data_IF_468398565537
#
_entry.id   IF_468398565537
#
_cell.length_a   1.000
_cell.length_b   1.000
_cell.length_c   1.000
_cell.angle_alpha   90.00
_cell.angle_beta   90.00
_cell.angle_gamma   90.00
#
_symmetry.space_group_name_H-M   'P 1'
#
loop_
_entity.id
_entity.type
_entity.pdbx_description
1 polymer ?
#
# COMPACT_ATOMS: atom_id res chain seq x y z
N UNK A 1 6.42 34.20 42.64
CA UNK A 1 6.04 35.08 41.09
C UNK A 1 6.66 35.96 41.42
N UNK A 2 8.00 35.92 41.46
CA UNK A 2 9.30 37.46 41.30
C UNK A 2 10.13 37.33 40.52
N UNK A 3 10.03 36.56 39.46
CA UNK A 3 10.77 36.48 38.63
C UNK A 3 10.62 37.44 37.10
N UNK A 4 9.31 37.45 37.10
CA UNK A 4 8.66 37.69 35.45
C UNK A 4 8.28 39.23 35.69
N UNK A 5 8.84 40.02 37.33
CA UNK A 5 8.44 41.57 37.43
C UNK A 5 9.46 42.33 36.95
N UNK A 6 10.74 41.90 36.79
CA UNK A 6 11.93 42.25 36.47
C UNK A 6 12.51 42.74 35.34
N UNK A 7 11.88 42.13 34.27
CA UNK A 7 12.33 41.97 32.78
C UNK A 7 11.51 42.85 32.16
N UNK A 8 10.28 44.03 32.52
CA UNK A 8 9.40 44.68 32.21
C UNK A 8 10.97 46.22 31.85
N UNK A 9 11.34 46.03 33.68
CA UNK A 9 11.87 47.31 34.12
C UNK A 9 13.70 47.10 33.48
N UNK A 10 14.27 46.22 33.74
CA UNK A 10 15.40 45.60 32.92
C UNK A 10 15.09 46.45 31.26
N UNK A 11 14.06 45.78 30.45
CA UNK A 11 13.88 46.06 28.92
C UNK A 11 13.65 47.92 29.01
N UNK A 12 12.83 48.43 29.87
CA UNK A 12 12.46 49.82 30.17
C UNK A 12 13.92 51.03 30.18
N UNK A 13 14.87 49.89 30.67
CA UNK A 13 16.02 50.77 31.25
C UNK A 13 17.06 50.70 30.20
N UNK A 14 17.37 49.41 29.50
CA UNK A 14 17.93 49.13 28.69
C UNK A 14 17.79 50.25 27.21
N UNK A 15 16.08 50.68 26.95
CA UNK A 15 15.43 51.47 26.37
C UNK A 15 15.86 52.49 26.39
N UNK A 16 15.90 52.86 27.76
CA UNK A 16 16.32 54.49 27.95
C UNK A 16 18.03 54.90 27.66
N UNK A 17 18.34 54.04 27.47
CA UNK A 17 19.74 54.16 28.03
C UNK A 17 19.96 54.16 26.31
N UNK A 18 19.71 53.09 25.54
CA UNK A 18 19.70 53.30 23.79
C UNK A 18 19.52 54.84 23.13
N UNK A 19 18.18 55.22 24.02
CA UNK A 19 17.42 56.48 23.53
C UNK A 19 18.34 57.16 23.65
N UNK A 20 19.11 57.82 25.15
CA UNK A 20 19.84 58.74 25.50
C UNK A 20 21.42 58.84 24.43
N UNK A 21 21.97 57.34 24.04
CA UNK A 21 23.08 57.39 23.00
C UNK A 21 23.12 57.70 21.73
N UNK A 22 21.21 57.73 21.34
CA UNK A 22 21.17 57.81 20.37
C UNK A 22 20.73 59.08 19.64
N UNK A 23 20.35 59.72 21.08
CA UNK A 23 20.31 61.51 20.98
C UNK A 23 21.44 62.72 20.70
N UNK A 24 22.65 61.67 20.92
CA UNK A 24 24.12 62.43 21.32
C UNK A 24 24.83 62.34 19.72
N UNK A 25 24.77 61.71 18.79
CA UNK A 25 25.57 61.70 17.70
C UNK A 25 24.53 61.68 16.03
N UNK A 26 24.81 62.35 15.31
CA UNK A 26 24.22 62.36 13.94
C UNK A 26 24.25 61.10 13.59
N UNK A 27 25.56 60.52 13.28
CA UNK A 27 25.69 59.21 12.67
C UNK A 27 24.84 57.79 13.49
N UNK A 28 24.62 57.81 14.58
CA UNK A 28 23.53 56.97 15.18
C UNK A 28 21.74 56.48 14.71
N UNK A 29 21.18 58.44 14.79
CA UNK A 29 20.63 58.29 13.97
C UNK A 29 20.13 57.72 13.22
N UNK A 30 21.09 57.89 12.02
CA UNK A 30 20.70 56.95 10.49
C UNK A 30 20.95 55.44 10.56
N UNK A 31 22.40 55.07 11.70
CA UNK A 31 21.98 53.60 11.77
C UNK A 31 20.69 53.33 12.78
N UNK A 32 19.73 53.59 13.48
CA UNK A 32 18.91 53.40 14.04
C UNK A 32 17.20 53.44 13.08
N UNK A 33 17.44 54.18 11.92
CA UNK A 33 16.01 54.25 10.99
C UNK A 33 16.48 53.28 9.72
N UNK A 34 17.95 52.92 9.61
CA UNK A 34 17.94 51.73 8.95
C UNK A 34 17.54 50.33 9.62
N UNK A 35 17.93 50.04 10.78
CA UNK A 35 17.79 49.06 11.46
C UNK A 35 16.51 48.66 11.65
N UNK A 36 15.22 49.93 11.74
CA UNK A 36 13.58 50.40 11.86
C UNK A 36 13.19 49.81 10.69
N UNK A 37 13.26 50.17 9.52
CA UNK A 37 13.40 50.03 8.44
C UNK A 37 13.46 48.41 8.02
N UNK A 38 14.89 47.86 8.33
CA UNK A 38 14.95 46.34 7.98
C UNK A 38 14.01 45.65 9.16
N UNK A 39 13.71 45.72 10.17
CA UNK A 39 12.98 45.57 10.73
C UNK A 39 11.38 45.07 10.63
N UNK A 40 10.89 46.60 9.73
CA UNK A 40 9.40 46.37 9.48
C UNK A 40 9.83 45.79 7.81
N UNK A 41 10.84 45.93 7.00
CA UNK A 41 10.31 44.75 6.00
C UNK A 41 10.86 43.36 6.30
N UNK A 42 11.55 43.20 7.52
CA UNK A 42 11.66 41.66 7.92
C UNK A 42 10.18 41.11 8.40
N UNK A 43 9.08 42.12 9.06
CA UNK A 43 7.99 42.30 9.61
C UNK A 43 6.78 41.89 8.36
N UNK A 44 7.06 42.81 7.29
CA UNK A 44 6.33 42.70 6.09
C UNK A 44 6.46 41.46 5.47
N UNK A 45 7.33 40.52 5.43
CA UNK A 45 8.07 39.41 4.67
C UNK A 45 7.47 38.08 5.87
N UNK A 46 7.84 38.40 7.07
CA UNK A 46 6.68 37.49 7.75
C UNK A 46 5.17 37.21 7.82
N UNK A 47 4.94 38.45 7.73
CA UNK A 47 3.30 38.45 7.21
C UNK A 47 2.80 38.48 6.30
N UNK A 48 3.30 38.50 4.95
CA UNK A 48 3.36 37.90 3.60
C UNK A 48 3.94 36.34 4.05
N UNK A 49 4.93 36.59 4.22
CA UNK A 49 4.99 34.17 3.97
C UNK A 49 3.71 33.98 5.13
N UNK A 50 3.16 34.32 6.09
CA UNK A 50 1.84 34.16 7.19
C UNK A 50 0.89 33.94 6.17
N UNK A 51 0.52 35.08 5.23
CA UNK A 51 -0.89 35.18 4.41
C UNK A 51 -1.00 33.93 3.47
N UNK A 52 0.17 33.77 2.78
CA UNK A 52 0.63 32.46 1.64
C UNK A 52 0.32 31.60 2.01
N UNK A 53 0.90 31.17 3.60
CA UNK A 53 0.31 29.94 4.14
C UNK A 53 -0.55 29.86 4.72
N UNK A 54 -1.44 30.70 5.11
CA UNK A 54 -2.72 30.74 5.32
C UNK A 54 -3.65 30.54 4.14
N UNK A 55 -3.74 31.03 3.09
CA UNK A 55 -4.19 30.87 1.85
C UNK A 55 -4.11 29.15 1.62
N UNK A 56 -2.58 28.79 1.59
CA UNK A 56 -2.31 27.00 1.42
C UNK A 56 -2.95 26.22 2.57
N UNK A 57 -2.91 26.28 3.71
CA UNK A 57 -3.91 25.54 4.70
C UNK A 57 -5.36 25.91 4.23
N UNK A 58 -5.76 27.08 4.12
CA UNK A 58 -7.44 26.95 3.42
C UNK A 58 -7.71 26.49 2.31
N UNK A 59 -6.89 26.66 0.88
CA UNK A 59 -6.93 26.09 -0.15
C UNK A 59 -7.13 24.58 0.08
N UNK A 60 -6.27 23.74 0.80
CA UNK A 60 -6.19 21.94 1.22
C UNK A 60 -7.48 21.85 2.31
N UNK A 61 -7.68 22.53 3.16
CA UNK A 61 -9.45 22.41 4.00
C UNK A 61 -10.17 22.75 2.71
N UNK A 62 -10.40 23.57 2.01
CA UNK A 62 -11.40 23.63 0.97
C UNK A 62 -11.36 22.41 0.49
N UNK A 63 -10.14 22.22 -0.34
CA UNK A 63 -10.15 20.94 -1.55
C UNK A 63 -10.56 19.47 -0.94
N UNK A 64 -9.70 19.21 0.87
CA UNK A 64 -10.63 17.93 1.44
C UNK A 64 -11.75 18.03 1.79
N UNK A 65 -12.78 19.62 1.60
CA UNK A 65 -13.73 19.50 2.02
C UNK A 65 -14.75 19.09 0.83
N UNK A 66 -14.62 19.43 -0.50
CA UNK A 66 -15.35 19.31 -1.50
C UNK A 66 -14.93 17.77 -1.86
N UNK A 67 -13.69 17.00 -1.45
CA UNK A 67 -13.65 15.73 -1.56
C UNK A 67 -14.82 14.94 -0.89
N UNK A 68 -15.06 15.06 0.19
CA UNK A 68 -16.12 14.93 1.39
C UNK A 68 -17.37 15.67 0.81
N UNK A 69 -17.72 16.05 0.61
CA UNK A 69 -19.24 16.94 0.15
C UNK A 69 -19.57 16.58 -1.61
N UNK A 70 -19.07 15.52 -2.27
CA UNK A 70 -19.13 15.83 -3.60
C UNK A 70 -20.04 13.90 -3.01
N UNK A 71 -21.52 13.88 -3.28
CA UNK A 71 -22.22 13.38 -2.87
C UNK A 71 -22.30 12.01 -4.18
N UNK A 72 -21.35 12.18 -4.96
CA UNK A 72 -21.60 11.65 -6.56
C UNK A 72 -21.04 9.84 -5.60
N UNK A 73 -21.80 8.78 -6.82
CA UNK A 73 -21.72 7.39 -6.65
C UNK A 73 -20.55 6.74 -6.86
N UNK A 74 -19.67 6.67 -6.12
CA UNK A 74 -18.03 5.90 -6.55
C UNK A 74 -17.42 5.66 -5.98
N UNK A 75 -16.36 4.80 -5.63
CA UNK A 75 -14.88 4.92 -5.22
C UNK A 75 -13.95 6.23 -5.28
N UNK A 76 -13.40 6.71 -4.18
CA UNK A 76 -12.82 8.46 -3.94
C UNK A 76 -11.40 7.79 -4.31
N UNK A 77 -10.54 8.30 -5.17
CA UNK A 77 -9.21 8.23 -5.61
C UNK A 77 -8.57 9.04 -5.27
N UNK A 78 -7.79 8.97 -4.51
CA UNK A 78 -6.72 10.37 -4.16
C UNK A 78 -5.90 10.26 -4.32
N UNK A 79 -4.84 11.18 -5.18
CA UNK A 79 -3.42 11.48 -5.74
C UNK A 79 -3.43 12.76 -5.18
N UNK A 80 -1.74 12.82 -4.33
CA UNK A 80 -1.28 13.84 -3.74
C UNK A 80 -0.59 14.40 -4.60
N UNK A 81 -0.91 15.46 -5.40
CA UNK A 81 0.18 16.31 -6.19
C UNK A 81 1.20 17.41 -5.32
N UNK A 82 2.34 17.38 -4.72
CA UNK A 82 2.96 18.27 -4.20
C UNK A 82 3.87 17.77 -3.99
N UNK A 83 5.13 18.30 -3.26
CA UNK A 83 6.40 18.65 -3.34
C UNK A 83 7.70 18.53 -4.45
N UNK A 84 8.64 19.00 -4.33
CA UNK A 84 9.66 19.60 -5.45
C UNK A 84 9.83 18.21 -6.55
N UNK A 85 10.84 18.27 -7.23
CA UNK A 85 11.38 17.75 -8.41
C UNK A 85 10.95 16.82 -8.78
N UNK A 86 11.47 15.08 -8.28
CA UNK A 86 11.30 13.99 -8.25
C UNK A 86 9.88 13.48 -7.84
N UNK A 87 9.17 14.21 -6.54
CA UNK A 87 8.23 13.66 -5.90
C UNK A 87 6.62 14.21 -6.89
N UNK A 88 6.92 15.28 -7.46
CA UNK A 88 5.89 15.57 -8.75
C UNK A 88 6.15 15.06 -9.90
N UNK A 89 6.97 14.53 -10.31
CA UNK A 89 6.78 14.14 -11.31
C UNK A 89 6.24 12.26 -11.10
N UNK A 90 6.69 11.46 -10.20
CA UNK A 90 6.21 10.14 -9.61
C UNK A 90 4.46 10.65 -9.56
N UNK A 91 4.25 11.59 -8.48
CA UNK A 91 2.14 11.87 -8.41
C UNK A 91 2.00 11.97 -9.83
N UNK A 92 2.57 13.10 -10.54
CA UNK A 92 1.90 12.79 -12.20
C UNK A 92 2.17 11.77 -12.79
N UNK A 93 2.82 11.28 -12.52
CA UNK A 93 2.58 9.53 -13.48
C UNK A 93 1.50 8.71 -12.57
N UNK A 94 1.20 8.36 -11.37
CA UNK A 94 0.68 7.78 -11.02
C UNK A 94 -0.88 8.67 -11.10
N UNK A 95 -0.99 9.54 -10.97
CA UNK A 95 -2.01 10.68 -11.42
C UNK A 95 -2.47 9.65 -13.11
N UNK A 96 -1.98 9.94 -14.22
CA UNK A 96 -2.05 9.59 -14.85
C UNK A 96 -2.62 8.28 -15.71
N UNK A 97 -1.55 6.95 -14.54
CA UNK A 97 -1.84 5.53 -14.57
C UNK A 97 -2.96 5.40 -13.93
N UNK A 98 -3.42 5.88 -12.85
CA UNK A 98 -5.19 5.50 -12.32
C UNK A 98 -5.73 5.66 -12.99
N UNK A 99 -5.90 7.75 -13.77
CA UNK A 99 -6.97 7.74 -14.73
C UNK A 99 -6.87 7.06 -15.67
N UNK A 100 -6.03 6.60 -16.29
CA UNK A 100 -6.23 5.86 -17.58
C UNK A 100 -6.45 4.37 -17.85
N UNK A 101 -5.81 3.47 -16.45
CA UNK A 101 -5.82 2.35 -16.21
C UNK A 101 -6.67 1.28 -15.47
N UNK A 102 -6.78 2.20 -14.54
CA UNK A 102 -7.55 1.97 -13.32
C UNK A 102 -8.54 1.17 -13.71
N UNK A 103 -9.77 1.43 -14.58
CA UNK A 103 -11.26 1.07 -14.99
C UNK A 103 -11.14 -0.59 -15.11
N UNK A 104 -10.09 -0.77 -15.77
CA UNK A 104 -9.89 -2.02 -16.13
C UNK A 104 -10.06 -2.99 -14.74
N UNK A 105 -9.51 -2.67 -14.00
CA UNK A 105 -9.72 -3.70 -13.18
C UNK A 105 -11.28 -3.19 -11.89
N UNK A 106 -11.96 -2.05 -12.18
CA UNK A 106 -13.15 -1.82 -11.10
C UNK A 106 -14.34 -2.48 -11.83
N UNK A 107 -14.07 -3.26 -12.68
CA UNK A 107 -15.51 -4.25 -13.18
C UNK A 107 -16.36 -3.61 -13.66
N UNK A 108 -16.40 -2.26 -13.86
CA UNK A 108 -17.48 -0.81 -14.20
C UNK A 108 -17.85 -0.76 -12.92
N UNK A 109 -17.68 -0.66 -11.90
CA UNK A 109 -17.94 0.23 -11.01
C UNK A 109 -17.43 1.88 -10.64
N UNK A 110 -18.38 2.55 -11.06
CA UNK A 110 -18.14 3.88 -11.04
C UNK A 110 -16.89 4.32 -9.86
N UNK A 111 -15.78 5.04 -10.29
CA UNK A 111 -14.99 5.80 -9.25
C UNK A 111 -13.92 7.43 -9.63
N UNK A 112 -13.96 8.01 -9.33
CA UNK A 112 -13.05 9.17 -9.25
C UNK A 112 -11.73 9.29 -9.10
N UNK A 113 -11.00 9.83 -10.11
CA UNK A 113 -9.84 9.92 -9.55
C UNK A 113 -9.07 11.86 -9.58
N UNK A 114 -9.11 12.18 -7.71
CA UNK A 114 -8.82 13.24 -7.75
C UNK A 114 -7.67 14.17 -7.02
N UNK A 115 -7.54 15.19 -7.03
CA UNK A 115 -5.70 15.63 -6.86
C UNK A 115 -5.97 16.55 -6.12
N UNK A 116 -5.02 16.01 -4.40
CA UNK A 116 -4.83 16.72 -3.59
C UNK A 116 -3.83 17.69 -3.58
N UNK A 117 -3.79 18.83 -3.37
CA UNK A 117 -2.39 19.76 -3.17
C UNK A 117 -1.58 19.53 -1.97
N UNK A 118 -0.39 19.91 -2.27
CA UNK A 118 0.43 19.41 -1.41
C UNK A 118 1.03 18.32 -1.22
N UNK A 119 2.27 17.92 -0.24
CA UNK A 119 3.39 17.30 -0.10
C UNK A 119 2.70 16.34 1.46
N UNK A 120 2.77 15.15 0.86
CA UNK A 120 2.83 14.14 1.89
C UNK A 120 3.43 13.57 2.27
N UNK A 121 4.09 12.92 3.65
CA UNK A 121 5.05 12.42 4.10
C UNK A 121 4.94 11.51 5.68
N UNK A 122 5.02 10.46 5.65
CA UNK A 122 4.45 9.68 6.48
C UNK A 122 3.45 9.07 6.64
N UNK A 123 2.99 7.81 7.47
CA UNK A 123 2.20 6.78 7.51
C UNK A 123 0.86 7.70 7.96
N UNK A 124 1.16 8.09 9.29
CA UNK A 124 0.17 9.30 10.48
C UNK A 124 -0.53 10.19 9.51
N UNK A 125 0.41 10.85 8.53
CA UNK A 125 -0.22 12.00 8.21
C UNK A 125 -1.32 11.51 6.63
N UNK A 126 -0.82 10.39 6.14
CA UNK A 126 -1.70 9.66 4.97
C UNK A 126 -2.75 9.26 5.79
N UNK A 127 -3.14 8.36 6.66
CA UNK A 127 -4.26 8.23 7.70
C UNK A 127 -4.84 9.61 8.19
N UNK A 128 -4.24 10.15 8.35
CA UNK A 128 -5.07 11.25 8.87
C UNK A 128 -5.91 12.24 7.35
N UNK A 129 -5.12 12.17 6.64
CA UNK A 129 -5.34 12.27 5.20
C UNK A 129 -6.74 11.77 4.81
N UNK A 130 -6.90 10.60 4.99
CA UNK A 130 -7.99 9.29 4.31
C UNK A 130 -8.62 9.69 5.24
N UNK A 131 -8.75 9.80 6.64
CA UNK A 131 -10.11 10.14 7.54
C UNK A 131 -10.73 11.83 7.04
N UNK A 132 -9.70 12.67 6.65
CA UNK A 132 -10.50 13.56 6.54
C UNK A 132 -10.90 13.76 5.19
N UNK A 133 -10.50 13.17 4.06
CA UNK A 133 -10.91 13.31 2.71
C UNK A 133 -11.92 12.48 2.41
N UNK A 134 -12.30 11.72 3.47
CA UNK A 134 -13.26 10.67 3.44
C UNK A 134 -13.03 9.80 1.91
N UNK A 135 -11.64 9.53 1.68
CA UNK A 135 -11.13 9.14 0.43
C UNK A 135 -11.26 6.98 0.52
N UNK A 136 -11.05 6.45 -0.47
CA UNK A 136 -11.29 5.02 -0.24
C UNK A 136 -9.65 4.69 -0.59
N UNK A 137 -9.26 5.43 -1.24
CA UNK A 137 -7.30 5.04 -1.56
C UNK A 137 -6.95 6.47 -1.57
N UNK A 138 -5.51 7.09 -1.30
CA UNK A 138 -4.81 7.44 -1.51
C UNK A 138 -3.57 7.18 -2.28
N UNK A 139 -3.09 8.06 -3.32
CA UNK A 139 -1.43 7.55 -3.92
C UNK A 139 -0.84 9.10 -3.50
N UNK A 140 0.44 8.81 -3.12
CA UNK A 140 1.56 10.17 -3.08
C UNK A 140 2.70 9.31 -3.26
N UNK A 141 3.71 10.12 -3.55
CA UNK A 141 5.18 10.18 -3.80
C UNK A 141 5.69 10.56 -2.60
N UNK A 142 7.15 9.79 -2.14
CA UNK A 142 7.71 10.17 -1.16
C UNK A 142 9.59 10.03 -1.57
N UNK A 143 10.42 10.56 -1.23
CA UNK A 143 11.68 10.48 -1.65
C UNK A 143 12.47 10.71 -0.18
N UNK A 144 13.72 10.27 0.28
CA UNK A 144 14.24 10.40 0.94
C UNK A 144 14.47 11.86 1.42
N UNK A 145 14.40 12.29 2.76
CA UNK A 145 15.17 14.09 2.77
C UNK A 145 16.81 13.66 2.74
N UNK A 146 17.23 14.85 1.72
CA UNK A 146 18.33 15.21 1.48
C UNK A 146 18.54 14.80 -0.09
N UNK A 147 17.50 14.31 -1.19
CA UNK A 147 17.58 14.22 -2.36
C UNK A 147 18.03 15.01 -3.17
N UNK A 148 18.94 15.13 -3.62
CA UNK A 148 19.33 16.07 -4.57
C UNK A 148 19.92 14.67 -5.70
N UNK A 149 19.65 15.05 -7.14
CA UNK A 149 20.27 14.37 -8.46
C UNK A 149 20.37 12.53 -8.00
N UNK A 150 18.92 12.18 -7.88
CA UNK A 150 19.23 10.76 -8.49
C UNK A 150 19.20 9.79 -7.06
N UNK A 151 18.02 10.41 -6.17
CA UNK A 151 17.82 9.02 -5.01
C UNK A 151 16.76 8.63 -5.25
N UNK A 152 16.04 7.33 -4.48
CA UNK A 152 15.11 6.25 -4.79
C UNK A 152 14.23 7.34 -4.64
N UNK A 153 12.87 6.97 -5.72
CA UNK A 153 11.58 7.70 -4.87
C UNK A 153 11.09 6.74 -5.18
N UNK A 154 9.65 6.46 -4.44
CA UNK A 154 9.09 5.89 -3.83
C UNK A 154 7.16 6.18 -4.44
N UNK A 155 6.59 5.24 -5.13
CA UNK A 155 5.01 5.21 -5.00
C UNK A 155 4.48 4.71 -3.75
N UNK A 156 3.75 5.48 -2.92
CA UNK A 156 2.93 5.05 -1.77
C UNK A 156 1.39 4.72 -2.01
N UNK A 157 0.70 3.76 -1.67
CA UNK A 157 -0.77 3.59 -1.54
C UNK A 157 -1.17 3.00 -0.38
N UNK A 158 -2.00 3.41 0.31
CA UNK A 158 -2.85 3.44 1.51
C UNK A 158 -4.56 3.43 1.13
N UNK A 159 -5.03 2.38 1.63
CA UNK A 159 -6.32 2.17 1.34
C UNK A 159 -7.13 2.50 2.99
N UNK A 160 -8.35 2.53 2.10
CA UNK A 160 -9.42 2.35 3.44
C UNK A 160 -9.44 1.27 4.18
N UNK A 161 -9.83 0.77 5.63
CA UNK A 161 -10.20 -0.86 5.75
C UNK A 161 -11.52 -0.63 5.30
N UNK A 162 -11.80 -1.87 4.96
CA UNK A 162 -13.38 -2.72 4.15
C UNK A 162 -14.39 -2.64 5.56
N UNK A 163 -14.05 -2.54 6.41
CA UNK A 163 -15.51 -2.46 7.20
C UNK A 163 -14.54 -2.17 8.21
N UNK A 164 -14.97 -1.89 9.93
CA UNK A 164 -14.87 -1.15 10.90
C UNK A 164 -14.29 -1.86 12.13
N UNK A 165 -14.04 -3.33 11.56
CA UNK A 165 -13.34 -3.98 12.44
C UNK A 165 -12.27 -4.29 12.13
N UNK A 166 -11.63 -4.07 10.89
CA UNK A 166 -10.45 -4.56 10.57
C UNK A 166 -9.58 -3.85 10.70
N UNK A 167 -8.12 -3.39 11.38
CA UNK A 167 -7.20 -2.74 11.58
C UNK A 167 -6.77 -1.42 10.85
N UNK A 168 -6.12 -0.38 11.03
CA UNK A 168 -5.63 0.41 9.83
C UNK A 168 -4.73 0.12 9.30
N UNK A 169 -4.88 -0.23 7.48
CA UNK A 169 -4.18 -0.87 6.56
C UNK A 169 -2.72 -0.11 6.89
N UNK A 170 -1.32 -0.99 6.28
CA UNK A 170 -0.29 -0.19 6.34
C UNK A 170 -0.12 -0.07 4.64
N UNK A 171 0.66 1.48 4.50
CA UNK A 171 0.80 1.71 3.00
C UNK A 171 1.52 0.91 2.21
N UNK A 172 1.44 0.46 1.18
CA UNK A 172 1.89 -0.55 0.12
C UNK A 172 3.26 0.65 0.08
N UNK A 173 4.76 0.59 -0.47
CA UNK A 173 5.82 1.45 -0.64
C UNK A 173 6.03 0.60 -1.97
N UNK A 174 6.56 1.49 -2.83
CA UNK A 174 6.94 0.78 -4.24
C UNK A 174 8.13 0.91 -5.05
N UNK A 175 8.76 1.01 -5.02
CA UNK A 175 10.19 1.39 -5.51
C UNK A 175 9.91 2.39 -7.32
N UNK A 176 10.26 3.25 -7.27
CA UNK A 176 10.11 3.88 -8.86
C UNK A 176 11.51 3.84 -9.35
N UNK A 177 11.48 3.55 -10.98
CA UNK A 177 13.11 3.78 -11.29
C UNK A 177 13.32 4.51 -11.41
N UNK A 178 14.11 5.05 -11.77
CA UNK A 178 15.43 6.23 -11.54
C UNK A 178 15.00 6.80 -12.95
N UNK A 179 15.01 6.50 -14.02
CA UNK A 179 15.04 7.02 -15.19
C UNK A 179 13.80 6.99 -15.52
N UNK A 180 13.32 7.72 -16.20
CA UNK A 180 11.99 8.38 -16.79
C UNK A 180 11.90 7.71 -18.40
N UNK A 181 12.63 7.20 -19.17
CA UNK A 181 12.45 6.44 -20.02
C UNK A 181 11.69 5.34 -20.05
N UNK A 182 11.96 4.38 -18.32
CA UNK A 182 11.20 3.44 -18.03
C UNK A 182 10.32 3.38 -17.55
N UNK A 183 9.40 5.14 -17.32
CA UNK A 183 8.01 4.90 -17.18
C UNK A 183 7.53 4.88 -18.07
N UNK A 184 7.03 4.01 -18.94
CA UNK A 184 6.62 3.44 -20.10
C UNK A 184 5.09 2.84 -19.60
N UNK A 185 4.36 2.58 -20.55
CA UNK A 185 2.83 2.00 -20.63
C UNK A 185 2.70 0.64 -19.56
N UNK A 186 3.53 0.01 -20.14
CA UNK A 186 3.31 -1.42 -18.77
C UNK A 186 3.93 -1.20 -17.23
N UNK A 187 4.72 -0.15 -16.84
CA UNK A 187 5.02 0.24 -15.48
C UNK A 187 3.45 0.69 -14.73
N UNK A 188 2.63 1.90 -16.06
CA UNK A 188 1.54 2.43 -15.92
C UNK A 188 0.52 1.59 -15.59
N UNK A 189 0.33 0.60 -16.11
CA UNK A 189 -0.73 -0.63 -15.86
C UNK A 189 -0.31 -1.52 -14.77
N UNK A 190 0.55 -1.71 -14.15
CA UNK A 190 1.37 -2.24 -13.34
C UNK A 190 0.79 -0.99 -11.94
N UNK A 191 0.95 0.00 -11.82
CA UNK A 191 1.02 0.80 -10.54
C UNK A 191 -0.46 0.77 -10.87
N UNK A 192 -1.27 1.02 -11.61
CA UNK A 192 -2.68 1.23 -11.74
C UNK A 192 -3.34 -0.22 -11.02
N UNK A 193 -2.78 -1.77 -11.15
CA UNK A 193 -3.02 -2.87 -10.94
C UNK A 193 -2.95 -2.84 -9.37
N UNK A 194 -1.57 -2.24 -9.09
CA UNK A 194 -1.37 -2.30 -7.74
C UNK A 194 -2.40 -1.55 -6.68
N UNK A 195 -2.59 0.03 -7.16
CA UNK A 195 -3.84 0.78 -6.83
C UNK A 195 -5.44 -0.25 -6.80
N UNK A 196 -5.68 -0.83 -7.70
CA UNK A 196 -7.11 -1.67 -7.84
C UNK A 196 -6.75 -2.94 -6.56
N UNK A 197 -6.00 -3.57 -6.24
CA UNK A 197 -5.67 -4.25 -5.77
C UNK A 197 -5.47 -3.95 -4.44
N UNK A 198 -4.68 -2.52 -3.61
CA UNK A 198 -4.84 -1.97 -2.41
C UNK A 198 -6.42 -1.67 -2.04
N UNK A 199 -7.14 -1.58 -2.89
CA UNK A 199 -8.68 -1.04 -2.97
C UNK A 199 -9.21 -2.12 -2.95
N UNK A 200 -9.61 -3.24 -3.60
CA UNK A 200 -10.07 -4.53 -3.34
C UNK A 200 -8.85 -5.52 -3.87
N UNK A 201 -8.68 -6.18 -1.78
CA UNK A 201 -7.86 -7.53 -2.14
C UNK A 201 -8.19 -8.74 -2.51
N UNK A 202 -9.69 -8.65 -2.89
CA UNK A 202 -10.40 -9.78 -3.66
C UNK A 202 -9.65 -9.76 -5.10
N UNK A 203 -8.95 -8.98 -5.73
CA UNK A 203 -8.22 -9.23 -7.11
C UNK A 203 -6.94 -10.45 -6.87
N UNK A 204 -6.59 -10.62 -5.91
CA UNK A 204 -5.71 -11.44 -5.27
C UNK A 204 -6.34 -12.55 -4.70
N UNK A 205 -7.93 -12.81 -4.92
CA UNK A 205 -8.43 -14.02 -4.79
C UNK A 205 -8.68 -14.59 -5.76
N UNK A 206 -8.56 -14.80 -7.01
CA UNK A 206 -9.51 -15.47 -8.24
C UNK A 206 -10.71 -16.15 -8.24
N UNK A 207 -10.40 -16.93 -7.16
CA UNK A 207 -12.05 -17.93 -6.62
C UNK A 207 -12.75 -16.98 -6.05
N UNK A 208 -12.57 -15.35 -6.14
CA UNK A 208 -13.75 -14.84 -5.63
C UNK A 208 -14.66 -14.32 -6.38
N UNK A 209 -14.39 -14.38 -8.00
CA UNK A 209 -14.93 -14.11 -8.99
C UNK A 209 -15.48 -15.02 -10.35
N UNK A 210 -16.39 -14.45 -11.17
CA UNK A 210 -16.53 -15.57 -12.25
C UNK A 210 -15.73 -14.96 -13.36
N UNK A 211 -15.58 -16.17 -13.74
CA UNK A 211 -14.35 -16.22 -15.05
C UNK A 211 -14.57 -15.28 -16.01
N UNK A 212 -15.78 -14.85 -16.62
CA UNK A 212 -15.83 -13.80 -17.61
C UNK A 212 -14.97 -12.40 -16.88
N UNK A 213 -15.55 -11.95 -15.70
CA UNK A 213 -14.67 -11.48 -15.32
C UNK A 213 -13.20 -11.39 -14.73
N UNK A 214 -12.68 -12.70 -14.20
CA UNK A 214 -11.42 -12.53 -14.35
C UNK A 214 -10.50 -12.67 -15.15
N UNK A 215 -11.02 -13.39 -16.49
CA UNK A 215 -10.43 -13.39 -17.66
C UNK A 215 -9.44 -12.12 -18.27
N UNK A 216 -10.03 -11.09 -18.55
CA UNK A 216 -9.25 -9.83 -18.80
C UNK A 216 -8.28 -9.24 -17.73
N UNK A 217 -9.33 -9.64 -16.37
CA UNK A 217 -7.50 -9.27 -15.12
C UNK A 217 -6.42 -9.81 -15.25
N UNK A 218 -6.49 -11.13 -15.83
CA UNK A 218 -5.70 -12.18 -16.00
C UNK A 218 -4.75 -11.91 -16.98
N UNK A 219 -5.18 -11.44 -18.13
CA UNK A 219 -4.44 -11.27 -19.57
C UNK A 219 -4.10 -9.77 -19.60
N UNK A 220 -4.48 -8.92 -18.86
CA UNK A 220 -4.18 -7.58 -18.22
C UNK A 220 -2.49 -8.04 -18.17
N UNK A 221 -3.09 -8.45 -16.87
CA UNK A 221 -1.16 -8.68 -15.91
C UNK A 221 -0.32 -9.68 -16.76
N UNK A 222 -0.48 -10.72 -17.00
CA UNK A 222 0.31 -11.53 -18.10
C UNK A 222 0.70 -10.58 -19.26
N UNK A 223 0.09 -10.04 -19.83
CA UNK A 223 0.84 -9.01 -20.83
C UNK A 223 1.60 -7.68 -20.52
N UNK A 224 1.44 -7.41 -18.94
CA UNK A 224 1.95 -6.43 -18.31
C UNK A 224 3.69 -7.30 -17.92
N UNK A 225 3.73 -8.27 -17.27
CA UNK A 225 4.61 -9.16 -16.84
C UNK A 225 5.61 -9.52 -18.24
N UNK A 226 5.17 -9.77 -19.33
CA UNK A 226 5.86 -10.36 -20.48
C UNK A 226 6.35 -9.12 -21.08
N UNK A 227 6.11 -7.84 -20.81
CA UNK A 227 6.62 -6.67 -21.26
C UNK A 227 8.06 -6.10 -20.81
N UNK A 228 7.80 -6.92 -19.40
CA UNK A 228 8.77 -6.97 -18.54
C UNK A 228 9.41 -5.18 -17.96
N UNK A 229 8.19 -4.56 -17.25
CA UNK A 229 8.43 -3.70 -17.01
C UNK A 229 9.42 -3.29 -16.03
N UNK A 230 9.85 -2.39 -15.42
CA UNK A 230 10.42 -1.83 -14.52
C UNK A 230 10.02 -1.57 -13.43
N UNK A 231 9.76 -2.37 -12.78
CA UNK A 231 8.86 -2.60 -11.66
C UNK A 231 9.49 -2.75 -9.97
N UNK A 232 8.90 -2.21 -8.97
CA UNK A 232 9.13 -2.75 -7.80
C UNK A 232 9.11 -4.40 -8.09
N UNK A 233 10.12 -5.83 -7.08
CA UNK A 233 10.52 -6.96 -7.25
C UNK A 233 9.07 -7.27 -6.12
N UNK A 234 8.64 -6.63 -5.08
CA UNK A 234 7.35 -6.95 -4.57
C UNK A 234 6.22 -7.36 -5.04
N UNK A 235 5.79 -5.94 -6.26
CA UNK A 235 5.13 -5.53 -7.07
C UNK A 235 4.93 -6.76 -8.20
N UNK A 236 6.12 -7.18 -8.75
CA UNK A 236 6.60 -8.17 -9.78
C UNK A 236 5.98 -9.25 -9.45
N UNK A 237 6.44 -10.04 -8.58
CA UNK A 237 6.41 -10.94 -7.40
C UNK A 237 4.70 -11.52 -7.17
N UNK A 238 4.22 -10.84 -6.75
CA UNK A 238 2.77 -10.61 -6.10
C UNK A 238 1.90 -10.84 -7.50
N UNK A 239 2.29 -9.88 -8.76
CA UNK A 239 1.19 -10.33 -10.07
C UNK A 239 1.42 -11.37 -10.73
N UNK A 240 3.03 -11.84 -10.57
CA UNK A 240 2.89 -12.94 -11.41
C UNK A 240 1.77 -14.13 -10.06
N UNK A 241 2.21 -14.35 -8.95
CA UNK A 241 1.18 -14.82 -7.85
C UNK A 241 -0.39 -14.63 -8.87
N UNK A 242 -0.45 -14.19 -8.55
CA UNK A 242 -1.94 -13.51 -9.07
C UNK A 242 -2.55 -14.17 -10.33
N UNK A 243 -1.55 -13.61 -11.15
CA UNK A 243 -1.99 -14.54 -12.50
C UNK A 243 -1.75 -15.76 -12.55
N UNK A 244 -1.05 -16.32 -11.76
CA UNK A 244 -1.14 -17.99 -11.75
C UNK A 244 -1.97 -18.42 -11.40
N UNK A 245 -2.51 -17.81 -10.01
CA UNK A 245 -3.97 -18.56 -9.44
C UNK A 245 -4.98 -17.83 -10.17
N UNK A 246 -4.65 -16.88 -10.91
CA UNK A 246 -6.33 -16.80 -12.20
C UNK A 246 -6.13 -17.69 -12.84
N UNK A 247 -5.07 -18.10 -13.43
CA UNK A 247 -5.26 -18.87 -15.00
C UNK A 247 -5.59 -20.20 -14.21
N UNK A 248 -5.21 -21.01 -12.89
CA UNK A 248 -5.94 -22.14 -12.64
C UNK A 248 -7.63 -21.96 -12.37
N UNK A 249 -7.62 -20.58 -11.46
CA UNK A 249 -9.23 -20.42 -11.49
C UNK A 249 -10.39 -20.85 -13.12
N UNK A 250 -9.72 -19.94 -14.06
CA UNK A 250 -10.20 -19.72 -15.47
C UNK A 250 -10.28 -21.21 -15.54
N UNK A 251 -8.77 -21.89 -15.90
CA UNK A 251 -9.16 -23.78 -15.85
C UNK A 251 -9.89 -24.26 -15.44
N UNK A 252 -10.19 -24.22 -14.00
CA UNK A 252 -11.55 -24.59 -13.32
C UNK A 252 -12.80 -24.61 -13.48
N UNK A 253 -13.17 -22.88 -14.13
CA UNK A 253 -14.30 -22.57 -14.72
C UNK A 253 -14.92 -23.23 -16.01
N UNK A 254 -13.84 -24.26 -16.54
CA UNK A 254 -14.47 -25.12 -17.69
C UNK A 254 -13.41 -24.43 -19.08
N UNK A 255 -12.75 -23.68 -19.53
CA UNK A 255 -12.03 -23.28 -20.32
C UNK A 255 -11.04 -24.08 -21.05
N UNK A 256 -10.73 -24.89 -21.80
CA UNK A 256 -9.94 -25.84 -21.97
C UNK A 256 -8.61 -25.14 -22.51
N UNK A 257 -8.77 -23.76 -22.88
CA UNK A 257 -7.75 -22.98 -23.26
C UNK A 257 -6.55 -22.69 -22.17
N UNK A 258 -6.99 -22.46 -20.56
CA UNK A 258 -6.36 -22.59 -19.37
C UNK A 258 -6.29 -22.97 -18.89
N UNK A 259 -6.24 -24.88 -19.35
CA UNK A 259 -5.80 -25.67 -18.90
C UNK A 259 -4.29 -26.08 -19.10
N UNK A 260 -3.58 -26.24 -20.16
CA UNK A 260 -2.25 -25.88 -20.41
C UNK A 260 -1.64 -24.77 -19.99
N UNK A 261 -2.23 -23.25 -20.16
CA UNK A 261 -2.04 -22.36 -19.33
C UNK A 261 -1.12 -22.46 -18.35
N UNK A 262 -2.46 -22.48 -17.33
CA UNK A 262 -2.18 -22.73 -15.70
C UNK A 262 -1.39 -23.42 -15.41
N UNK A 263 -0.37 -24.50 -15.97
CA UNK A 263 0.18 -25.35 -15.83
C UNK A 263 1.36 -24.55 -15.89
N UNK A 264 1.70 -24.34 -17.64
CA UNK A 264 2.87 -23.56 -18.28
C UNK A 264 3.52 -22.40 -17.10
N UNK A 265 2.33 -21.55 -17.07
CA UNK A 265 2.46 -20.87 -15.84
C UNK A 265 2.93 -21.28 -14.27
N UNK A 266 2.31 -22.07 -14.16
CA UNK A 266 2.79 -22.12 -11.97
C UNK A 266 4.06 -23.13 -12.65
N UNK A 267 4.26 -24.25 -13.56
CA UNK A 267 6.14 -23.92 -13.46
C UNK A 267 7.12 -23.34 -13.69
N UNK A 268 6.61 -22.02 -14.56
CA UNK A 268 7.55 -20.56 -14.83
C UNK A 268 7.13 -20.53 -13.23
N UNK A 269 6.57 -19.91 -12.46
CA UNK A 269 6.03 -19.13 -11.18
C UNK A 269 6.94 -20.14 -10.71
N UNK A 270 6.96 -21.35 -10.27
CA UNK A 270 7.71 -22.06 -9.42
C UNK A 270 9.31 -22.11 -9.77
N UNK A 271 9.75 -22.22 -10.54
CA UNK A 271 11.42 -21.86 -11.10
C UNK A 271 11.88 -21.27 -10.84
N UNK A 272 10.94 -19.79 -10.62
CA UNK A 272 11.60 -18.70 -10.25
C UNK A 272 11.88 -18.19 -8.52
N UNK A 273 10.98 -19.27 -8.17
CA UNK A 273 10.78 -18.88 -6.26
C UNK A 273 12.04 -19.94 -5.80
N UNK A 274 12.86 -19.29 -4.76
CA UNK A 274 13.41 -19.41 -3.88
C UNK A 274 12.88 -19.84 -2.75
N UNK A 275 13.04 -21.27 -2.38
CA UNK A 275 11.97 -21.70 -1.49
C UNK A 275 12.74 -21.37 0.03
N UNK A 276 14.17 -20.97 0.17
CA UNK A 276 14.71 -20.31 1.63
C UNK A 276 14.41 -19.03 2.03
N UNK A 277 14.11 -18.29 0.74
CA UNK A 277 14.21 -16.84 0.61
C UNK A 277 12.07 -16.39 0.77
N UNK A 278 11.64 -17.18 0.12
CA UNK A 278 10.38 -16.95 0.20
C UNK A 278 8.97 -18.49 0.24
N UNK A 279 9.41 -19.34 1.71
CA UNK A 279 8.73 -19.76 1.95
C UNK A 279 7.41 -20.44 1.62
N UNK A 280 6.61 -19.39 1.86
CA UNK A 280 4.96 -19.38 2.01
C UNK A 280 4.50 -19.66 0.23
N UNK A 281 5.76 -18.27 -0.61
CA UNK A 281 5.40 -17.92 -1.84
C UNK A 281 5.68 -19.52 -2.66
N UNK A 282 6.51 -20.50 -1.99
CA UNK A 282 7.13 -21.51 -2.94
C UNK A 282 6.14 -22.53 -2.69
N UNK A 283 5.40 -22.56 -1.13
CA UNK A 283 4.25 -23.82 -0.93
C UNK A 283 2.73 -23.18 -1.54
N UNK A 284 2.48 -21.98 -1.76
CA UNK A 284 1.40 -21.46 -2.49
C UNK A 284 1.37 -21.77 -4.55
N UNK A 285 2.78 -21.80 -4.63
CA UNK A 285 3.20 -21.59 -6.25
C UNK A 285 3.06 -23.77 -6.20
N UNK A 286 3.38 -24.34 -5.56
CA UNK A 286 3.47 -25.74 -5.86
C UNK A 286 1.59 -26.36 -5.37
N UNK A 287 0.93 -25.40 -4.47
CA UNK A 287 -0.29 -26.18 -4.66
C UNK A 287 -0.91 -25.62 -5.60
N UNK A 288 -0.70 -24.18 -6.46
CA UNK A 288 -1.21 -23.86 -7.48
C UNK A 288 -0.81 -24.74 -9.18
N UNK A 289 0.35 -25.42 -8.72
CA UNK A 289 0.75 -26.29 -9.63
C UNK A 289 0.35 -28.07 -9.93
N UNK A 290 0.20 -27.97 -8.56
CA UNK A 290 0.06 -29.60 -8.52
C UNK A 290 -1.65 -29.66 -8.66
N UNK A 291 -2.30 -28.50 -8.34
CA UNK A 291 -4.07 -28.50 -8.68
C UNK A 291 -4.25 -28.51 -9.94
N UNK A 292 -3.34 -27.58 -10.93
CA UNK A 292 -3.29 -28.18 -12.42
C UNK A 292 -3.14 -28.80 -13.30
N UNK A 293 -1.64 -29.66 -12.35
CA UNK A 293 -1.51 -31.00 -13.56
C UNK A 293 -2.71 -31.65 -12.81
N UNK A 294 -3.62 -32.01 -11.59
CA UNK A 294 -4.65 -32.33 -11.29
C UNK A 294 -5.49 -32.67 -12.29
N UNK A 295 -6.33 -30.60 -12.50
CA UNK A 295 -6.98 -30.68 -13.50
C UNK A 295 -6.89 -31.33 -14.95
N UNK A 296 -5.60 -31.23 -15.25
CA UNK A 296 -5.02 -31.45 -16.38
C UNK A 296 -5.00 -33.22 -16.93
N UNK A 297 -4.58 -33.71 -16.02
CA UNK A 297 -4.23 -35.00 -16.08
C UNK A 297 -6.00 -36.15 -16.03
N UNK A 298 -7.22 -35.46 -15.06
CA UNK A 298 -8.31 -35.65 -15.17
C UNK A 298 -9.20 -35.50 -16.48
N UNK A 299 -8.72 -34.38 -17.13
CA UNK A 299 -8.92 -34.61 -18.30
C UNK A 299 -8.61 -34.98 -19.63
N UNK A 300 -7.51 -35.51 -19.16
CA UNK A 300 -6.22 -35.96 -20.15
C UNK A 300 -6.31 -37.62 -19.82
N UNK A 301 -6.90 -38.10 -18.83
CA UNK A 301 -6.90 -39.51 -18.27
C UNK A 301 -5.20 -39.56 -18.11
N UNK A 302 -4.42 -39.12 -17.73
CA UNK A 302 -2.52 -38.92 -18.26
C UNK A 302 -2.30 -39.25 -16.63
N UNK A 303 -2.34 -40.67 -15.97
CA UNK A 303 -1.62 -41.35 -14.67
C UNK A 303 -0.11 -40.98 -14.60
N UNK A 304 0.48 -40.12 -15.22
CA UNK A 304 2.21 -39.89 -14.78
C UNK A 304 1.90 -38.50 -14.74
N UNK A 305 1.04 -37.20 -15.18
CA UNK A 305 0.95 -36.45 -14.77
C UNK A 305 -0.19 -36.05 -13.51
N UNK A 306 -0.68 -37.06 -13.12
CA UNK A 306 -1.70 -37.27 -11.64
C UNK A 306 -0.66 -37.43 -10.89
N UNK A 307 0.79 -38.12 -11.17
CA UNK A 307 1.57 -38.51 -10.25
C UNK A 307 2.29 -37.06 -9.85
N UNK A 308 2.49 -36.64 -10.63
CA UNK A 308 3.40 -35.39 -10.26
C UNK A 308 2.54 -34.13 -10.25
N UNK A 309 1.47 -34.30 -10.13
CA UNK A 309 0.57 -33.32 -8.90
C UNK A 309 0.44 -33.72 -7.67
N UNK A 310 -0.08 -34.95 -7.59
CA UNK A 310 0.71 -35.52 -6.23
C UNK A 310 1.88 -35.19 -5.40
N UNK A 311 3.13 -35.32 -6.12
CA UNK A 311 4.37 -34.65 -5.44
C UNK A 311 4.43 -33.70 -5.53
N UNK A 312 4.09 -32.38 -5.93
CA UNK A 312 3.68 -31.31 -5.72
C UNK A 312 2.74 -30.94 -4.36
N UNK A 313 1.47 -31.51 -4.00
CA UNK A 313 0.91 -31.31 -3.32
C UNK A 313 1.77 -31.76 -1.84
N UNK A 314 2.16 -32.94 -2.23
CA UNK A 314 3.04 -33.42 -0.98
C UNK A 314 4.16 -32.34 -0.60
N UNK A 315 4.45 -32.80 -1.38
CA UNK A 315 5.72 -30.94 -0.97
C UNK A 315 5.47 -29.69 -0.29
N UNK A 316 4.26 -29.51 -0.68
CA UNK A 316 3.53 -28.28 -0.29
C UNK A 316 3.23 -28.72 0.91
N UNK A 317 2.41 -29.77 1.59
CA UNK A 317 1.83 -30.17 2.55
C UNK A 317 3.05 -30.95 3.87
N UNK A 318 4.02 -31.07 3.28
CA UNK A 318 5.33 -31.44 4.09
C UNK A 318 5.96 -29.97 4.84
N UNK A 319 5.92 -29.18 3.80
CA UNK A 319 6.32 -28.10 4.03
C UNK A 319 5.75 -27.14 5.15
N UNK A 320 3.85 -27.20 5.10
CA UNK A 320 3.25 -26.78 5.35
C UNK A 320 3.46 -27.60 7.28
N UNK A 321 3.10 -28.53 7.42
CA UNK A 321 3.20 -29.47 8.20
C UNK A 321 4.61 -29.32 9.34
N UNK A 322 5.73 -28.47 8.83
CA UNK A 322 7.28 -28.22 9.33
C UNK A 322 7.12 -26.75 9.94
N UNK A 323 5.73 -25.99 9.92
CA UNK A 323 5.53 -25.12 10.85
C UNK A 323 5.23 -24.92 11.80
N UNK A 324 6.03 -23.66 12.71
CA UNK A 324 5.39 -24.07 14.09
C UNK A 324 3.83 -23.40 14.86
N UNK A 325 3.55 -23.07 13.45
CA UNK A 325 2.13 -22.79 13.61
C UNK A 325 1.07 -23.65 13.74
N UNK A 326 1.52 -24.34 12.92
CA UNK A 326 0.02 -26.08 12.69
C UNK A 326 1.22 -26.83 13.24
N UNK A 327 2.22 -26.76 13.67
CA UNK A 327 2.75 -27.70 14.59
C UNK A 327 1.82 -27.14 16.42
N UNK A 328 1.74 -25.85 16.35
CA UNK A 328 1.03 -25.54 17.99
C UNK A 328 -0.40 -25.73 17.54
N UNK A 329 -0.88 -25.71 15.99
CA UNK A 329 -2.52 -25.68 16.64
C UNK A 329 -2.74 -27.43 16.52
N UNK A 330 -1.46 -28.43 16.18
CA UNK A 330 -2.23 -29.97 16.19
C UNK A 330 -1.68 -30.40 17.79
N UNK A 331 -0.70 -29.45 18.22
CA UNK A 331 -0.62 -30.26 19.71
C UNK A 331 -2.02 -30.02 20.53
N UNK A 332 -2.17 -28.15 20.25
CA UNK A 332 -3.70 -28.04 21.01
C UNK A 332 -4.74 -28.76 20.50
N UNK A 333 -5.05 -29.29 19.21
CA UNK A 333 -5.97 -30.29 19.06
C UNK A 333 -5.97 -31.66 19.39
N UNK A 334 -4.30 -31.98 19.69
CA UNK A 334 -3.95 -33.22 20.34
C UNK A 334 -4.34 -33.38 22.48
N UNK A 335 -3.82 -32.01 22.38
CA UNK A 335 -4.68 -32.00 23.79
C UNK A 335 -5.83 -32.01 24.25
N UNK A 336 -6.57 -31.10 23.30
CA UNK A 336 -8.12 -30.96 23.39
C UNK A 336 -8.53 -32.54 23.03
N UNK A 337 -8.14 -33.23 22.29
CA UNK A 337 -8.37 -34.73 22.57
C UNK A 337 -8.29 -36.10 23.28
N UNK A 338 -7.29 -35.59 24.40
CA UNK A 338 -7.16 -36.44 25.49
C UNK A 338 -7.42 -35.72 26.46
N UNK A 339 -8.40 -34.60 26.36
CA UNK A 339 -8.57 -34.01 27.32
C UNK A 339 -10.66 -34.15 27.25
N UNK A 340 -10.61 -34.54 26.15
CA UNK A 340 -11.74 -35.04 25.95
C UNK A 340 -12.46 -36.76 26.20
N UNK A 341 -10.60 -37.37 25.93
CA UNK A 341 -10.96 -39.12 26.23
C UNK A 341 -11.06 -39.55 27.73
N UNK A 342 -10.33 -38.26 28.36
CA UNK A 342 -10.04 -38.16 29.96
C UNK A 342 -12.07 -37.88 30.58
N UNK A 343 -12.33 -36.80 29.89
CA UNK A 343 -13.74 -36.46 30.66
C UNK A 343 -14.82 -37.83 30.12
N UNK A 344 -15.06 -38.21 28.87
CA UNK A 344 -15.56 -39.77 28.65
C UNK A 344 -15.12 -40.41 29.68
N UNK A 345 -13.87 -41.16 29.69
CA UNK A 345 -13.36 -42.26 30.62
C UNK A 345 -14.25 -41.68 32.26
N UNK A 346 -14.20 -40.56 32.48
CA UNK A 346 -14.30 -39.86 34.00
C UNK A 346 -16.29 -40.09 34.33
N UNK A 347 -17.03 -39.62 32.63
CA UNK A 347 -18.01 -39.69 32.47
C UNK A 347 -18.57 -41.69 32.73
N UNK A 348 -17.90 -42.54 32.31
CA UNK A 348 -18.01 -43.80 32.35
C UNK A 348 -17.96 -44.31 33.93
N UNK A 349 -17.16 -43.94 34.65
CA UNK A 349 -16.74 -44.07 35.86
C UNK A 349 -17.63 -43.57 36.75
N UNK A 350 -18.50 -42.47 36.65
CA UNK A 350 -19.69 -41.91 37.41
C UNK A 350 -20.62 -42.82 36.77
N UNK A 351 -20.68 -43.48 36.02
CA UNK A 351 -22.52 -44.50 35.30
C UNK A 351 -21.85 -45.42 35.74
N UNK A 352 -21.17 -46.28 35.94
CA UNK A 352 -20.58 -47.95 35.80
C UNK A 352 -20.59 -48.08 37.65
N UNK A 353 -20.64 -47.09 38.45
CA UNK A 353 -20.62 -47.25 40.12
C UNK A 353 -19.56 -46.62 40.78
N UNK A 354 -19.67 -45.58 41.31
CA UNK A 354 -18.96 -45.55 43.03
C UNK A 354 -19.47 -46.40 43.55
N UNK A 355 -19.31 -48.22 43.50
CA UNK A 355 -19.78 -48.47 44.32
C UNK A 355 -18.56 -49.09 45.00
N UNK A 356 -18.67 -49.31 46.17
CA UNK A 356 -17.97 -49.55 47.45
C UNK A 356 -18.60 -50.99 47.99
#
# INVERSE_FOLDING_TARGET
>A
MEFLSGIPKALSGAWASVEAALMGSPSLAGIGLLLAAGAGLALAVLALAGLVRLVFVMRRGAVANSIRRENEIGARIVVVRGGPGRRRAIASFLHKAVDTHLKDYMFGGPFRVMSYPGSLEGDARAQQLLARTEADVILWAEAPRGAVGGAKGFARILSRPTNTFEAAREPVTLAMPKERNQWNEALSRAMAYAAAKQFRPALGRPQDFRAERLQPVVESVLSILQSKPKADQALLAEMVDDSSAGALQLAFAGDDAWIDKSVEIARSTLGEINRSAAPDRWIAANITLGRALRLKAEKRFDPVMLREGISHLTEALEALRSEPRLKLAESAAQAIGEAQKLLGTRRKFSISGGGI
#
